data_IF_163867491008
#
_entry.id   IF_163867491008
#
_cell.length_a   1.000
_cell.length_b   1.000
_cell.length_c   1.000
_cell.angle_alpha   90.00
_cell.angle_beta   90.00
_cell.angle_gamma   90.00
#
_symmetry.space_group_name_H-M   'P 1'
#
loop_
_entity.id
_entity.type
_entity.pdbx_description
1 polymer ?
#
# COMPACT_ATOMS: atom_id res chain seq x y z
N UNK A 1 -12.51 20.22 1.21
CA UNK A 1 -11.45 19.26 1.71
C UNK A 1 -10.37 19.28 1.64
N UNK A 2 -9.90 19.62 3.02
CA UNK A 2 -8.51 19.71 3.45
C UNK A 2 -7.82 18.28 3.30
N UNK A 3 -6.27 19.15 3.02
CA UNK A 3 -5.30 18.37 2.43
C UNK A 3 -4.95 16.77 3.20
N UNK A 4 -5.45 16.97 4.68
CA UNK A 4 -4.91 16.14 5.85
C UNK A 4 -6.35 15.02 5.47
N UNK A 5 -6.65 15.01 5.14
CA UNK A 5 -8.39 14.16 5.06
C UNK A 5 -7.97 13.63 3.78
N UNK A 6 -7.35 14.13 2.74
CA UNK A 6 -7.29 13.01 1.42
C UNK A 6 -6.05 12.07 1.78
N UNK A 7 -5.31 12.37 2.22
CA UNK A 7 -4.21 11.75 2.54
C UNK A 7 -4.43 10.23 3.62
N UNK A 8 -5.45 10.86 4.69
CA UNK A 8 -5.49 9.51 5.45
C UNK A 8 -6.85 8.60 4.84
N UNK A 9 -7.70 9.26 3.91
CA UNK A 9 -8.78 8.91 2.75
C UNK A 9 -7.54 7.82 2.39
N UNK A 10 -6.53 7.92 1.19
CA UNK A 10 -5.71 7.48 0.70
C UNK A 10 -4.70 5.96 1.36
N UNK A 11 -4.17 6.19 2.65
CA UNK A 11 -4.21 5.52 3.83
C UNK A 11 -5.46 3.85 3.43
N UNK A 12 -6.40 4.64 3.43
CA UNK A 12 -7.75 3.40 3.67
C UNK A 12 -7.77 2.97 2.37
N UNK A 13 -8.15 3.12 1.22
CA UNK A 13 -8.75 3.31 0.31
C UNK A 13 -7.77 2.70 -1.03
N UNK A 14 -6.27 3.18 -0.77
CA UNK A 14 -5.62 2.50 -2.07
C UNK A 14 -5.03 1.28 -1.00
N UNK A 15 -4.70 0.07 -1.85
CA UNK A 15 -3.89 -1.32 -1.54
C UNK A 15 -2.63 -1.08 -1.46
N UNK A 16 -1.99 -0.81 -0.52
CA UNK A 16 -0.34 -0.89 0.09
C UNK A 16 0.00 -2.05 -1.32
N UNK A 17 -0.33 -3.27 -1.39
CA UNK A 17 -0.08 -4.38 -1.85
C UNK A 17 -0.15 -4.45 -3.10
N UNK A 18 -0.93 -3.77 -3.70
CA UNK A 18 -1.17 -3.71 -5.29
C UNK A 18 -0.11 -2.41 -5.47
N UNK A 19 -0.17 -1.37 -5.02
CA UNK A 19 0.40 -0.42 -4.94
C UNK A 19 2.13 -0.39 -5.51
N UNK A 20 2.69 -1.62 -4.05
CA UNK A 20 3.96 -2.32 -4.18
C UNK A 20 4.11 -2.70 -5.31
N UNK A 21 3.42 -3.77 -5.75
CA UNK A 21 3.62 -4.64 -7.01
C UNK A 21 3.81 -3.26 -7.89
N UNK A 22 3.24 -2.71 -8.18
CA UNK A 22 3.33 -1.32 -9.24
C UNK A 22 5.26 -0.97 -9.15
N UNK A 23 5.36 -0.62 -8.23
CA UNK A 23 6.77 -0.36 -7.77
C UNK A 23 7.63 -1.50 -8.15
N UNK A 24 7.52 -2.46 -8.62
CA UNK A 24 7.97 -4.40 -8.67
C UNK A 24 8.44 -4.70 -7.63
N UNK A 25 7.50 -4.96 -6.53
CA UNK A 25 7.72 -5.47 -5.94
C UNK A 25 6.85 -7.06 -5.58
N UNK A 26 7.31 -8.33 -5.69
CA UNK A 26 6.27 -9.68 -5.95
C UNK A 26 5.87 -10.23 -4.43
N UNK A 27 4.26 -10.70 -4.99
CA UNK A 27 3.82 -10.98 -3.71
C UNK A 27 4.53 -12.62 -3.47
N UNK A 28 4.99 -12.71 -2.34
CA UNK A 28 5.36 -14.16 -1.88
C UNK A 28 3.59 -15.19 -1.10
N UNK A 29 3.85 -15.41 -2.26
CA UNK A 29 1.82 -16.47 -1.82
C UNK A 29 2.79 -17.47 -0.42
N UNK A 30 3.43 -17.75 -0.56
CA UNK A 30 3.85 -18.96 0.56
C UNK A 30 3.80 -18.70 1.92
N UNK A 31 4.49 -17.23 1.81
CA UNK A 31 4.49 -16.54 3.41
C UNK A 31 3.02 -15.24 3.84
N UNK A 32 2.42 -14.78 2.83
CA UNK A 32 0.92 -14.23 2.84
C UNK A 32 0.03 -14.93 3.37
N UNK A 33 -0.83 -14.53 4.56
CA UNK A 33 -1.65 -15.01 4.98
C UNK A 33 -2.71 -14.46 4.33
N UNK A 34 -4.14 -14.73 5.00
CA UNK A 34 -5.55 -13.68 4.89
C UNK A 34 -5.39 -12.94 5.04
N UNK A 35 -4.67 -11.93 6.26
CA UNK A 35 -4.86 -10.90 6.78
C UNK A 35 -3.22 -9.53 6.68
N UNK A 36 -2.42 -10.59 5.82
CA UNK A 36 -0.83 -10.03 5.44
C UNK A 36 -0.43 -10.68 3.87
N UNK A 37 0.24 -9.55 3.53
CA UNK A 37 0.70 -9.91 2.30
C UNK A 37 2.53 -9.53 2.39
N UNK A 38 3.19 -10.73 3.14
CA UNK A 38 4.59 -10.83 2.44
C UNK A 38 4.98 -10.02 0.94
N UNK A 39 5.81 -8.76 0.32
CA UNK A 39 5.87 -8.91 -0.58
C UNK A 39 7.63 -7.96 -0.74
N UNK A 40 8.12 -9.22 -1.90
CA UNK A 40 9.65 -8.97 -1.66
C UNK A 40 10.27 -8.15 -2.78
N UNK A 41 10.55 -7.17 -2.41
CA UNK A 41 11.11 -5.82 -3.34
C UNK A 41 12.75 -6.41 -4.00
N UNK A 42 12.68 -5.23 -5.37
CA UNK A 42 14.30 -5.25 -5.91
C UNK A 42 15.41 -5.11 -4.63
N UNK A 43 16.56 -5.23 -4.59
CA UNK A 43 17.50 -5.54 -3.66
C UNK A 43 17.68 -6.63 -2.76
N UNK A 44 16.66 -7.33 -2.93
CA UNK A 44 16.52 -7.92 -1.57
C UNK A 44 15.64 -7.79 -0.56
N UNK A 45 15.14 -6.60 -0.69
CA UNK A 45 14.17 -5.88 0.38
C UNK A 45 12.96 -6.77 0.67
N UNK A 46 12.16 -6.56 1.74
CA UNK A 46 11.36 -7.97 2.33
C UNK A 46 10.34 -6.91 3.57
N UNK A 47 9.09 -6.31 2.38
CA UNK A 47 8.15 -5.44 3.81
C UNK A 47 6.73 -6.87 3.83
N UNK A 48 6.24 -6.75 5.27
CA UNK A 48 4.73 -7.24 5.15
C UNK A 48 4.29 -6.11 5.24
N UNK A 49 2.93 -6.45 4.24
CA UNK A 49 2.44 -5.73 4.53
C UNK A 49 0.61 -6.26 4.79
N UNK A 50 -0.19 -5.25 5.50
CA UNK A 50 -1.57 -5.95 6.74
C UNK A 50 -2.11 -4.45 6.90
N UNK A 51 -3.49 -4.71 7.03
CA UNK A 51 -4.87 -3.68 7.22
C UNK A 51 -4.62 -3.86 8.95
N UNK A 52 -4.22 -2.26 9.02
CA UNK A 52 -4.17 -2.12 10.88
C UNK A 52 -5.82 -1.70 11.30
N UNK A 53 -6.13 -2.03 12.08
CA UNK A 53 -7.62 -1.99 13.30
C UNK A 53 -8.47 -0.96 12.93
N UNK A 54 -7.40 0.57 12.52
CA UNK A 54 -7.98 1.92 12.19
C UNK A 54 -8.63 1.51 10.49
N UNK A 55 -8.03 0.25 9.94
CA UNK A 55 -8.31 0.02 8.38
C UNK A 55 -7.71 0.90 7.51
N UNK A 56 -6.41 1.22 8.04
CA UNK A 56 -5.40 2.14 7.60
C UNK A 56 -4.26 0.34 6.99
N UNK A 57 -3.77 0.69 5.83
CA UNK A 57 -2.83 0.02 5.37
C UNK A 57 -1.36 0.45 5.83
N UNK A 58 -0.92 -0.78 6.67
CA UNK A 58 0.54 -0.44 7.16
C UNK A 58 1.67 -1.43 6.70
N UNK A 59 2.67 -1.26 6.68
CA UNK A 59 4.11 -1.94 6.00
C UNK A 59 5.03 -1.95 7.29
N UNK A 60 5.66 -3.13 7.42
CA UNK A 60 6.82 -3.04 7.99
C UNK A 60 8.23 -4.12 7.61
N UNK A 61 8.91 -3.76 7.27
CA UNK A 61 10.05 -4.88 7.08
C UNK A 61 10.58 -5.22 8.41
N UNK A 62 10.62 -6.45 8.07
CA UNK A 62 11.38 -7.55 9.17
C UNK A 62 12.71 -6.88 9.55
N UNK A 63 13.72 -6.32 8.33
CA UNK A 63 15.16 -6.32 8.37
C UNK A 63 15.55 -5.04 9.41
N UNK A 64 15.00 -4.08 8.48
CA UNK A 64 15.15 -2.35 9.07
C UNK A 64 13.75 -2.24 9.55
N UNK A 65 14.14 -1.83 11.52
CA UNK A 65 12.97 -1.34 11.95
C UNK A 65 12.80 0.58 11.85
N UNK A 66 13.58 0.89 11.33
CA UNK A 66 13.15 2.24 10.78
C UNK A 66 12.42 2.23 9.44
N UNK A 67 12.17 1.15 9.02
CA UNK A 67 11.58 0.62 7.25
C UNK A 67 9.91 0.09 7.58
N UNK A 68 9.13 0.58 8.17
CA UNK A 68 7.66 0.59 8.35
C UNK A 68 7.07 2.08 8.14
N UNK A 69 5.53 1.96 8.43
CA UNK A 69 4.35 2.98 8.19
C UNK A 69 3.70 2.20 7.65
N UNK A 70 2.74 3.92 7.15
CA UNK A 70 1.70 3.86 6.09
C UNK A 70 1.75 3.42 4.60
N UNK A 71 1.12 3.98 3.40
CA UNK A 71 1.78 3.86 2.00
C UNK A 71 2.10 5.02 2.03
N UNK A 72 2.35 6.13 2.53
CA UNK A 72 2.86 7.83 2.20
C UNK A 72 4.28 7.47 2.76
N UNK A 73 4.63 6.78 3.41
CA UNK A 73 5.73 6.36 3.98
C UNK A 73 6.63 5.51 3.45
N UNK A 74 5.87 4.63 2.95
CA UNK A 74 6.44 3.43 2.18
C UNK A 74 6.78 4.19 0.78
N UNK A 75 6.01 4.94 0.20
CA UNK A 75 6.64 5.81 -1.06
C UNK A 75 7.56 6.90 -0.98
N UNK A 76 7.77 7.52 0.19
CA UNK A 76 8.60 8.60 1.05
C UNK A 76 9.70 7.57 1.12
N UNK A 77 10.00 6.31 1.36
CA UNK A 77 10.79 5.70 1.90
C UNK A 77 12.19 5.03 0.32
N UNK A 78 10.58 4.88 -0.65
CA UNK A 78 11.34 4.52 -2.15
C UNK A 78 11.72 5.52 -3.00
N UNK A 79 10.89 6.44 -2.57
CA UNK A 79 11.39 7.93 -4.16
C UNK A 79 11.37 9.10 -2.59
N UNK A 80 12.25 9.14 -2.77
CA UNK A 80 12.82 10.82 -1.87
C UNK A 80 11.74 12.05 -1.80
N UNK A 81 10.36 11.89 -1.63
CA UNK A 81 9.40 13.56 -2.33
C UNK A 81 8.74 14.06 -1.36
N UNK A 82 8.44 15.02 -1.62
CA UNK A 82 7.56 15.77 -0.84
C UNK A 82 5.94 15.25 -0.37
N UNK A 83 5.34 15.14 0.32
CA UNK A 83 4.18 15.24 0.52
C UNK A 83 2.87 15.32 -0.42
N UNK A 84 3.47 16.96 -0.90
CA UNK A 84 2.37 17.20 -2.19
C UNK A 84 2.96 16.00 -3.88
N UNK A 85 3.93 15.89 -4.12
CA UNK A 85 4.67 14.61 -4.98
C UNK A 85 3.79 13.20 -4.41
N UNK A 86 3.76 13.08 -3.43
CA UNK A 86 3.04 11.35 -2.69
C UNK A 86 1.43 11.86 -3.06
N UNK A 87 0.92 12.66 -2.63
CA UNK A 87 -0.50 13.36 -3.28
C UNK A 87 -0.45 13.08 -5.25
N UNK A 88 0.33 13.78 -5.48
CA UNK A 88 -0.05 13.83 -6.83
C UNK A 88 0.15 12.49 -7.67
N UNK A 89 0.88 11.48 -7.15
CA UNK A 89 1.43 10.00 -7.46
C UNK A 89 0.31 9.36 -6.93
N UNK A 90 -0.52 9.27 -5.99
CA UNK A 90 -1.88 8.56 -5.22
C UNK A 90 -3.08 9.02 -5.97
N UNK A 91 -3.18 10.32 -6.16
CA UNK A 91 -4.39 10.78 -6.78
C UNK A 91 -4.95 9.98 -7.82
N UNK A 92 -4.34 9.42 -9.12
CA UNK A 92 -4.74 8.90 -10.31
C UNK A 92 -4.76 7.62 -9.37
N UNK A 93 -4.21 7.14 -8.36
CA UNK A 93 -3.95 5.54 -8.40
C UNK A 93 -5.74 5.17 -7.20
N UNK A 94 -5.90 6.69 -6.71
CA UNK A 94 -7.15 6.32 -5.82
C UNK A 94 -8.33 6.68 -6.73
N UNK A 95 -8.73 7.08 -8.28
CA UNK A 95 -9.14 7.57 -9.00
C UNK A 95 -9.74 6.31 -10.04
N UNK A 96 -8.41 5.53 -10.37
CA UNK A 96 -8.08 4.60 -11.09
C UNK A 96 -8.88 3.53 -10.81
N UNK A 97 -9.25 2.73 -9.77
CA UNK A 97 -10.34 1.92 -9.35
C UNK A 97 -11.64 1.72 -9.39
N UNK A 98 -11.29 0.67 -10.79
CA UNK A 98 -13.00 0.23 -11.20
C UNK A 98 -13.43 -0.16 -9.74
N UNK A 99 -14.60 0.19 -9.20
CA UNK A 99 -15.37 0.06 -8.46
C UNK A 99 -15.39 -1.25 -8.78
N UNK A 100 -14.74 -2.11 -8.14
CA UNK A 100 -15.17 -3.81 -7.68
C UNK A 100 -16.87 -3.93 -7.02
N UNK A 101 -17.96 -3.01 -8.12
CA UNK A 101 -19.32 -3.64 -7.43
C UNK A 101 -19.24 -5.36 -8.46
N UNK A 102 -19.46 -6.25 -7.76
CA UNK A 102 -20.71 -7.15 -7.72
C UNK A 102 -20.43 -8.49 -9.24
N UNK A 103 -20.12 -9.16 -9.11
CA UNK A 103 -21.54 -10.16 -9.22
C UNK A 103 -20.95 -11.87 -8.85
N UNK A 104 -21.19 -12.10 -7.48
CA UNK A 104 -21.80 -14.02 -7.63
C UNK A 104 -22.88 -13.44 -8.10
N UNK A 105 -23.21 -14.65 -9.16
CA UNK A 105 -24.59 -15.17 -9.49
C UNK A 105 -23.77 -16.98 -9.67
N UNK A 106 -24.84 -17.76 -9.07
CA UNK A 106 -24.04 -19.02 -9.02
C UNK A 106 -24.41 -20.43 -10.05
N UNK A 107 -23.52 -21.30 -10.04
CA UNK A 107 -23.88 -22.46 -10.20
C UNK A 107 -23.84 -23.67 -8.97
#
# INVERSE_FOLDING_TARGET
>A
MDRNTELEAFKRQINLSEFAASMGYTLNRRASCRNSAEMHGPDGDKVVIMRDTDSHWIYFSRQDERDNGSIIDFFQKRSPCSLGQVRMALAPVDRGKPQSSETSPGQ
#
